data_IF_932975588780
#
_entry.id   IF_932975588780
#
_cell.length_a   1.000
_cell.length_b   1.000
_cell.length_c   1.000
_cell.angle_alpha   90.00
_cell.angle_beta   90.00
_cell.angle_gamma   90.00
#
_symmetry.space_group_name_H-M   'P 1'
#
loop_
_entity.id
_entity.type
_entity.pdbx_description
1 polymer ?
#
# COMPACT_ATOMS: atom_id res chain seq x y z
N UNK A 1 12.42 -24.21 -13.01
CA UNK A 1 11.55 -24.24 -12.61
C UNK A 1 10.03 -23.70 -13.21
N UNK A 2 9.12 -24.65 -13.88
CA UNK A 2 7.64 -23.91 -14.49
C UNK A 2 7.40 -22.69 -13.93
N UNK A 3 7.58 -21.37 -13.48
CA UNK A 3 6.38 -20.59 -13.32
C UNK A 3 4.81 -21.02 -13.84
N UNK A 4 3.97 -21.47 -12.82
CA UNK A 4 2.46 -21.17 -13.13
C UNK A 4 2.42 -19.96 -13.19
N UNK A 5 2.15 -19.66 -14.30
CA UNK A 5 0.98 -18.15 -14.50
C UNK A 5 -0.41 -18.58 -13.80
N UNK A 6 -0.93 -17.83 -12.88
CA UNK A 6 -1.65 -17.38 -12.00
C UNK A 6 -2.22 -16.36 -13.02
N UNK A 7 -3.25 -16.71 -13.18
CA UNK A 7 -4.01 -15.29 -14.17
C UNK A 7 -5.12 -14.80 -12.83
N UNK A 8 -4.57 -13.08 -12.33
CA UNK A 8 -5.63 -12.69 -11.73
C UNK A 8 -6.67 -11.73 -12.28
N UNK A 9 -8.01 -12.29 -11.99
CA UNK A 9 -9.09 -11.56 -13.00
C UNK A 9 -10.00 -10.84 -12.01
N UNK A 10 -10.03 -9.39 -12.32
CA UNK A 10 -10.76 -8.46 -11.33
C UNK A 10 -12.13 -8.71 -11.63
N UNK A 11 -13.32 -9.50 -10.41
CA UNK A 11 -13.83 -9.67 -10.07
C UNK A 11 -14.94 -8.19 -10.42
N UNK A 12 -14.67 -7.38 -9.56
CA UNK A 12 -15.50 -5.38 -9.81
C UNK A 12 -14.17 -4.53 -9.33
N UNK A 13 -14.89 -3.53 -9.98
CA UNK A 13 -13.67 -1.96 -9.71
C UNK A 13 -15.20 -1.20 -9.08
N UNK A 14 -15.18 -0.43 -8.06
CA UNK A 14 -16.13 0.36 -7.58
C UNK A 14 -15.43 1.46 -7.02
N UNK A 15 -16.13 2.73 -7.12
CA UNK A 15 -15.68 4.05 -6.68
C UNK A 15 -16.58 3.99 -4.92
N UNK A 16 -16.01 4.01 -3.80
CA UNK A 16 -16.92 4.18 -2.44
C UNK A 16 -16.46 6.02 -2.03
N UNK A 17 -17.82 6.06 -1.88
CA UNK A 17 -17.73 7.37 -0.81
C UNK A 17 -18.38 7.77 0.44
N UNK A 18 -18.12 8.13 1.32
CA UNK A 18 -18.35 8.79 2.69
C UNK A 18 -19.93 8.08 2.93
N UNK A 19 -20.07 7.51 3.83
CA UNK A 19 -21.38 7.27 4.08
C UNK A 19 -22.29 8.49 4.95
N UNK A 20 -21.30 9.09 4.71
CA UNK A 20 -22.24 10.52 5.41
C UNK A 20 -21.34 11.80 5.08
N UNK A 21 -22.33 12.91 5.02
CA UNK A 21 -21.92 14.55 5.13
C UNK A 21 -20.42 14.98 5.82
N UNK A 22 -19.63 15.20 4.77
CA UNK A 22 -18.62 15.37 4.94
C UNK A 22 -17.61 17.12 5.02
N UNK A 23 -17.12 17.54 6.12
CA UNK A 23 -16.44 18.79 5.57
C UNK A 23 -15.79 19.11 4.47
N UNK A 24 -16.48 20.14 3.53
CA UNK A 24 -15.43 20.35 2.06
C UNK A 24 -15.09 21.83 2.57
N UNK A 25 -13.54 21.68 2.05
CA UNK A 25 -12.89 22.72 2.31
C UNK A 25 -11.32 22.29 1.41
N UNK A 26 -10.25 22.90 1.30
CA UNK A 26 -9.01 22.67 0.75
C UNK A 26 -8.23 22.12 1.84
N UNK A 27 -7.42 21.50 2.09
CA UNK A 27 -6.34 21.18 3.14
C UNK A 27 -5.20 21.42 2.23
N UNK A 28 -3.53 22.30 2.87
CA UNK A 28 -2.64 22.02 2.41
C UNK A 28 -1.82 21.31 3.01
N UNK A 29 -1.25 20.77 1.64
CA UNK A 29 -0.27 19.69 2.19
C UNK A 29 1.58 20.67 3.10
N UNK A 30 1.60 20.08 4.11
CA UNK A 30 2.92 20.92 4.75
C UNK A 30 3.99 20.68 3.69
N UNK A 31 5.17 21.58 4.20
CA UNK A 31 6.73 20.64 3.33
C UNK A 31 6.82 19.30 3.89
N UNK A 32 6.72 18.84 5.09
CA UNK A 32 7.20 16.91 5.47
C UNK A 32 6.54 16.20 4.21
N UNK A 33 4.57 16.50 4.12
CA UNK A 33 4.15 16.16 2.92
C UNK A 33 4.80 15.80 1.84
N UNK A 34 4.85 17.36 0.94
CA UNK A 34 5.59 17.54 0.04
C UNK A 34 7.21 16.32 -0.36
N UNK A 35 7.45 16.85 0.79
CA UNK A 35 8.73 15.78 0.51
C UNK A 35 9.01 14.80 0.34
N UNK A 36 7.92 13.76 1.11
CA UNK A 36 7.22 11.97 0.93
C UNK A 36 6.49 12.23 -0.32
N UNK A 37 6.15 13.28 -0.82
CA UNK A 37 5.14 12.41 -2.45
C UNK A 37 6.05 12.72 -3.16
N UNK A 38 6.19 11.16 -3.00
CA UNK A 38 6.72 10.21 -4.07
C UNK A 38 5.37 10.05 -4.81
N UNK A 39 5.56 10.25 -6.62
CA UNK A 39 4.58 10.59 -7.57
C UNK A 39 4.13 9.31 -7.94
N UNK A 40 3.14 8.69 -7.53
CA UNK A 40 2.54 7.53 -7.39
C UNK A 40 1.61 7.09 -5.80
N UNK A 41 1.16 5.95 -5.62
CA UNK A 41 0.43 4.83 -4.81
C UNK A 41 1.84 4.49 -3.93
N UNK A 42 1.38 4.01 -2.71
CA UNK A 42 1.86 2.90 -2.06
C UNK A 42 1.75 1.73 -2.02
N UNK A 43 2.26 0.54 -2.86
CA UNK A 43 1.14 -0.16 -3.26
C UNK A 43 1.68 -1.63 -2.32
N UNK A 44 0.78 -2.10 -1.42
CA UNK A 44 0.78 -3.19 -0.58
C UNK A 44 -0.26 -4.09 -0.57
N UNK A 45 0.02 -4.99 -1.02
CA UNK A 45 -0.80 -6.59 -0.37
C UNK A 45 -0.70 -7.03 0.81
N UNK A 46 -2.13 -7.42 1.43
CA UNK A 46 -1.91 -7.80 2.94
C UNK A 46 -2.93 -9.23 2.47
N UNK A 47 -1.99 -10.61 2.74
CA UNK A 47 -2.37 -11.89 2.91
C UNK A 47 -2.74 -11.89 3.82
N UNK A 48 -4.40 -12.87 3.82
CA UNK A 48 -5.28 -13.44 5.20
C UNK A 48 -4.82 -14.78 5.04
N UNK A 49 -4.78 -15.58 5.61
CA UNK A 49 -5.47 -17.13 5.96
C UNK A 49 -6.64 -17.44 6.20
N UNK A 50 -7.60 -18.42 5.74
CA UNK A 50 -8.97 -18.69 5.70
C UNK A 50 -8.76 -19.16 7.16
N UNK A 51 -10.30 -19.09 7.90
CA UNK A 51 -10.15 -20.35 9.21
C UNK A 51 -10.69 -21.75 7.79
N UNK A 52 -10.52 -22.57 8.52
CA UNK A 52 -11.34 -23.95 8.35
C UNK A 52 -12.73 -23.94 8.53
N UNK A 53 -13.46 -24.43 7.59
CA UNK A 53 -14.69 -24.67 7.41
C UNK A 53 -15.28 -25.75 8.61
N UNK A 54 -16.15 -24.41 8.78
CA UNK A 54 -16.54 -25.39 10.28
C UNK A 54 -17.05 -24.45 11.31
N UNK A 55 -16.80 -23.21 11.61
CA UNK A 55 -17.19 -22.31 11.83
C UNK A 55 -18.67 -21.11 11.21
N UNK A 56 -19.58 -21.99 10.93
CA UNK A 56 -20.85 -20.23 10.63
C UNK A 56 -20.22 -19.86 9.62
N UNK A 57 -21.86 -18.74 9.46
CA UNK A 57 -21.63 -18.28 7.92
C UNK A 57 -20.39 -17.96 7.01
N UNK A 58 -19.90 -18.00 5.73
CA UNK A 58 -18.86 -17.90 5.75
C UNK A 58 -18.52 -16.39 5.27
N UNK A 59 -18.36 -15.40 6.01
CA UNK A 59 -18.07 -13.88 5.69
C UNK A 59 -16.77 -13.43 5.63
N UNK A 60 -15.58 -14.19 5.35
CA UNK A 60 -14.58 -14.30 5.01
C UNK A 60 -13.94 -13.48 3.55
N UNK A 61 -13.87 -11.84 3.49
CA UNK A 61 -13.56 -11.29 2.35
C UNK A 61 -14.99 -10.69 1.74
N UNK A 62 -15.98 -10.80 3.21
CA UNK A 62 -17.25 -9.88 2.06
C UNK A 62 -16.98 -8.75 1.83
N UNK A 63 -17.26 -8.86 0.20
CA UNK A 63 -16.65 -7.05 -0.40
C UNK A 63 -17.46 -6.10 -0.08
N UNK A 64 -19.10 -6.74 0.27
CA UNK A 64 -20.19 -5.72 0.71
C UNK A 64 -19.86 -5.25 1.95
N UNK A 65 -19.33 -5.66 2.87
CA UNK A 65 -19.04 -5.82 4.41
C UNK A 65 -17.94 -4.37 3.88
N UNK A 66 -17.09 -4.99 3.18
CA UNK A 66 -15.81 -4.16 3.31
C UNK A 66 -15.93 -2.11 2.80
N UNK A 67 -16.68 -2.25 1.82
CA UNK A 67 -16.85 -1.23 1.10
C UNK A 67 -17.78 -0.57 2.41
N UNK A 68 -18.83 -1.10 2.57
CA UNK A 68 -19.20 -0.59 4.09
C UNK A 68 -18.77 0.02 5.46
N UNK A 69 -17.88 -0.81 5.58
CA UNK A 69 -17.01 -0.51 6.47
C UNK A 69 -15.88 0.20 5.93
N UNK A 70 -15.33 0.80 4.73
CA UNK A 70 -14.70 1.72 4.07
C UNK A 70 -14.89 3.19 4.06
N UNK A 71 -16.85 2.81 3.79
CA UNK A 71 -17.75 4.10 3.57
C UNK A 71 -17.75 5.01 5.18
N UNK A 72 -17.74 4.25 5.95
CA UNK A 72 -17.59 4.55 7.16
C UNK A 72 -16.57 5.08 7.73
N UNK A 73 -14.94 4.49 7.80
CA UNK A 73 -13.99 4.90 8.13
C UNK A 73 -13.58 6.33 7.40
N UNK A 74 -14.16 6.41 5.89
CA UNK A 74 -13.89 7.95 5.31
C UNK A 74 -14.36 8.75 5.72
N UNK A 75 -15.35 9.00 6.59
CA UNK A 75 -15.96 10.05 7.33
C UNK A 75 -14.95 10.76 8.39
N UNK A 76 -14.47 10.01 9.41
CA UNK A 76 -13.39 10.60 10.34
C UNK A 76 -12.55 11.16 9.08
N UNK A 77 -11.76 10.50 8.22
CA UNK A 77 -10.58 10.47 7.38
C UNK A 77 -10.99 10.57 5.98
N UNK A 78 -11.95 12.11 5.94
CA UNK A 78 -12.31 12.43 4.70
C UNK A 78 -11.85 13.25 3.86
N UNK A 79 -10.20 13.57 3.96
CA UNK A 79 -9.89 13.89 3.16
C UNK A 79 -8.70 12.53 2.15
N UNK A 80 -9.31 11.55 2.47
CA UNK A 80 -8.79 10.01 1.46
C UNK A 80 -9.35 10.20 0.55
N UNK A 81 -10.92 10.14 0.63
CA UNK A 81 -12.17 10.64 -0.56
C UNK A 81 -11.65 11.92 -1.24
N UNK A 82 -10.91 13.05 -0.95
CA UNK A 82 -10.35 13.92 -1.61
C UNK A 82 -9.62 13.48 -3.23
N UNK A 83 -8.97 14.96 -3.67
CA UNK A 83 -8.36 14.87 -4.62
C UNK A 83 -7.45 15.79 -4.37
N UNK A 84 -5.91 15.21 -4.75
CA UNK A 84 -4.72 15.87 -5.15
C UNK A 84 -5.07 16.94 -6.29
N UNK A 85 -4.83 18.24 -5.77
CA UNK A 85 -4.92 19.14 -6.35
C UNK A 85 -4.07 20.66 -6.23
N UNK A 86 -3.75 21.86 -7.60
CA UNK A 86 -2.73 22.72 -7.20
C UNK A 86 -4.12 23.72 -6.97
N UNK A 87 -3.75 24.64 -6.06
CA UNK A 87 -4.26 25.76 -5.47
C UNK A 87 -4.28 27.34 -6.30
N UNK A 88 -4.89 27.31 -7.31
CA UNK A 88 -5.52 28.32 -8.27
C UNK A 88 -4.93 29.69 -8.09
N UNK A 89 -5.56 30.02 -6.39
CA UNK A 89 -4.86 31.37 -6.04
C UNK A 89 -3.76 31.55 -5.27
N UNK A 90 -3.04 30.45 -5.51
CA UNK A 90 -1.41 30.38 -4.66
C UNK A 90 -0.39 30.95 -6.27
N UNK A 91 0.03 31.90 -5.79
CA UNK A 91 1.27 32.45 -6.77
C UNK A 91 2.18 31.24 -6.73
N UNK A 92 2.37 30.39 -7.77
CA UNK A 92 3.34 29.09 -7.16
C UNK A 92 2.94 27.56 -7.35
N UNK A 93 1.59 27.15 -7.46
CA UNK A 93 0.86 26.47 -7.51
C UNK A 93 1.13 25.17 -6.49
N UNK A 94 0.92 25.91 -5.11
CA UNK A 94 0.14 24.62 -4.22
C UNK A 94 -0.13 24.03 -4.12
N UNK A 95 0.23 22.37 -3.85
CA UNK A 95 -0.89 20.87 -3.57
C UNK A 95 -1.28 20.92 -2.74
N UNK A 96 -2.62 20.92 -2.63
CA UNK A 96 -3.44 20.73 -1.82
C UNK A 96 -4.51 19.72 -2.27
N UNK A 97 -5.06 19.44 -1.00
CA UNK A 97 -6.26 18.15 -1.00
C UNK A 97 -7.38 18.70 -1.07
N UNK A 98 -8.25 18.80 -2.31
CA UNK A 98 -9.68 19.10 -2.24
C UNK A 98 -10.85 17.80 -1.93
N UNK A 99 -10.88 18.18 -0.53
CA UNK A 99 -12.23 17.46 0.39
C UNK A 99 -13.58 17.88 -0.10
N UNK A 100 -13.25 16.51 -1.59
CA UNK A 100 -14.76 17.05 -2.27
C UNK A 100 -15.92 15.66 -2.32
N UNK A 101 -15.15 14.83 -1.29
CA UNK A 101 -16.16 13.55 -1.25
C UNK A 101 -16.61 12.95 -2.22
N UNK A 102 -15.85 13.09 -3.55
CA UNK A 102 -15.98 11.63 -4.65
C UNK A 102 -15.30 10.16 -3.97
N UNK A 103 -15.05 10.05 -3.13
CA UNK A 103 -14.59 8.85 -2.55
C UNK A 103 -13.09 8.70 -3.64
N UNK A 104 -12.79 7.12 -3.40
CA UNK A 104 -11.46 6.50 -3.97
C UNK A 104 -12.38 5.61 -5.14
N UNK A 105 -11.23 5.83 -6.10
CA UNK A 105 -11.28 4.01 -6.72
C UNK A 105 -10.08 3.81 -6.52
N UNK A 106 -10.15 2.42 -6.72
CA UNK A 106 -9.71 1.39 -6.66
C UNK A 106 -8.77 0.80 -8.06
N UNK A 107 -8.71 1.67 -8.63
CA UNK A 107 -7.51 1.65 -9.62
C UNK A 107 -7.05 2.65 -10.19
N UNK A 108 -5.77 2.29 -10.34
CA UNK A 108 -4.52 3.59 -10.95
C UNK A 108 -3.29 2.53 -11.19
N UNK A 109 -2.83 2.29 -12.58
CA UNK A 109 -1.73 2.32 -13.50
C UNK A 109 -0.96 3.42 -13.70
N UNK A 110 0.37 4.17 -12.66
CA UNK A 110 1.48 5.07 -13.09
C UNK A 110 2.98 4.66 -12.73
N UNK A 111 3.03 4.64 -14.56
CA UNK A 111 4.46 5.42 -14.62
C UNK A 111 5.06 6.23 -14.39
N UNK A 112 6.41 6.38 -13.31
CA UNK A 112 7.22 7.64 -13.10
C UNK A 112 8.58 6.98 -13.36
N UNK A 113 10.01 7.86 -13.50
CA UNK A 113 10.90 7.65 -13.15
C UNK A 113 11.92 7.29 -12.25
N UNK A 114 13.31 6.44 -12.57
CA UNK A 114 13.98 5.96 -11.57
C UNK A 114 14.75 6.96 -10.75
N UNK A 115 14.26 6.42 -8.95
CA UNK A 115 15.41 7.09 -8.11
C UNK A 115 16.04 5.63 -7.15
N UNK A 116 17.27 6.00 -6.93
CA UNK A 116 17.68 5.18 -5.64
C UNK A 116 17.63 5.34 -4.34
N UNK A 117 16.87 4.53 -3.58
CA UNK A 117 16.60 5.61 -1.45
C UNK A 117 16.25 3.81 -1.60
N UNK A 118 16.39 4.11 0.26
CA UNK A 118 16.45 2.98 1.51
C UNK A 118 15.07 3.39 1.80
N UNK A 119 14.16 2.70 2.18
CA UNK A 119 13.09 2.91 2.87
C UNK A 119 12.87 1.56 4.27
N UNK A 120 12.98 2.40 5.35
CA UNK A 120 12.47 1.77 6.63
C UNK A 120 10.93 2.10 6.65
N UNK A 121 10.70 1.06 7.18
CA UNK A 121 9.39 0.48 7.81
C UNK A 121 8.94 0.15 8.56
N UNK A 122 10.10 -0.14 9.59
CA UNK A 122 10.03 -0.85 10.93
C UNK A 122 9.73 -0.12 11.98
N UNK A 123 8.52 -1.04 12.07
CA UNK A 123 7.57 -0.24 13.67
C UNK A 123 6.52 0.25 13.40
N UNK A 124 6.47 0.02 12.09
CA UNK A 124 5.01 0.60 11.56
C UNK A 124 3.94 -0.30 11.61
N UNK A 125 2.62 -0.25 12.47
CA UNK A 125 1.48 -0.68 12.47
C UNK A 125 1.08 -1.22 11.19
N UNK A 126 2.09 -2.04 10.71
CA UNK A 126 1.12 -2.73 9.48
C UNK A 126 0.47 -4.33 9.66
N UNK A 127 1.23 -4.53 10.52
CA UNK A 127 0.54 -5.82 11.25
C UNK A 127 -0.63 -5.68 11.79
N UNK A 128 -1.19 -4.95 12.18
CA UNK A 128 -2.11 -4.05 13.26
C UNK A 128 -3.62 -4.85 12.21
N UNK A 129 -3.48 -4.39 11.19
CA UNK A 129 -4.55 -4.59 9.99
C UNK A 129 -5.36 -5.78 10.42
N UNK A 130 -6.39 -6.08 11.71
CA UNK A 130 -6.95 -7.09 12.04
C UNK A 130 -8.81 -6.65 11.26
N UNK A 131 -9.71 -7.17 10.59
CA UNK A 131 -10.63 -6.79 10.27
C UNK A 131 -11.32 -8.72 10.41
N UNK A 132 -11.51 -8.62 11.70
CA UNK A 132 -11.78 -10.11 12.05
C UNK A 132 -11.70 -10.88 11.96
N UNK A 133 -10.99 -11.34 10.41
CA UNK A 133 -10.25 -12.33 10.06
C UNK A 133 -8.96 -12.75 10.50
N UNK A 134 -8.52 -12.10 11.66
CA UNK A 134 -6.78 -12.13 12.12
C UNK A 134 -5.81 -11.09 11.31
N UNK A 135 -4.67 -11.15 12.15
CA UNK A 135 -3.77 -10.22 11.71
C UNK A 135 -3.33 -10.55 10.11
N UNK A 136 -2.97 -10.07 9.48
CA UNK A 136 -2.27 -10.31 7.89
C UNK A 136 -1.43 -11.56 8.41
N UNK A 137 -1.31 -12.79 7.61
CA UNK A 137 -0.05 -13.40 7.44
C UNK A 137 1.58 -13.01 7.09
N UNK A 138 1.27 -11.91 6.01
CA UNK A 138 2.17 -11.83 5.67
C UNK A 138 1.67 -10.15 4.71
N UNK A 139 2.21 -9.11 4.84
CA UNK A 139 2.25 -7.71 3.85
C UNK A 139 3.67 -7.61 2.93
N UNK A 140 3.04 -7.74 1.49
CA UNK A 140 4.15 -7.74 0.90
C UNK A 140 3.95 -6.16 -0.13
N UNK A 141 4.73 -5.61 -0.89
CA UNK A 141 4.78 -4.55 -1.84
C UNK A 141 4.01 -5.28 -2.76
N UNK A 142 3.51 -4.49 -3.67
CA UNK A 142 2.42 -5.16 -5.04
C UNK A 142 3.51 -4.80 -5.94
N UNK A 143 4.10 -3.76 -6.16
CA UNK A 143 5.13 -3.26 -6.92
C UNK A 143 6.58 -3.44 -6.58
N UNK A 144 7.50 -4.34 -6.94
CA UNK A 144 9.07 -4.33 -6.99
C UNK A 144 9.55 -4.20 -8.70
N UNK A 145 8.91 -3.68 -9.46
CA UNK A 145 9.04 -3.67 -10.78
C UNK A 145 10.33 -2.53 -11.01
N UNK A 146 11.28 -1.81 -9.84
CA UNK A 146 11.97 -0.80 -9.96
C UNK A 146 13.24 -1.26 -8.75
N UNK A 147 14.47 -1.66 -9.88
CA UNK A 147 15.64 -1.65 -9.40
C UNK A 147 16.45 -0.25 -8.71
N UNK A 148 16.57 -0.39 -7.22
CA UNK A 148 17.16 0.96 -7.04
C UNK A 148 16.46 1.70 -5.24
N UNK A 149 15.67 0.65 -4.93
CA UNK A 149 14.88 0.83 -3.50
C UNK A 149 15.40 -0.40 -2.60
N UNK A 150 15.60 -0.47 -1.45
CA UNK A 150 15.54 -1.00 -0.44
C UNK A 150 14.92 -1.52 0.83
N UNK A 151 14.26 -2.13 0.62
CA UNK A 151 12.69 -1.64 1.77
C UNK A 151 13.36 -2.83 2.96
N UNK A 152 13.14 -1.99 4.61
CA UNK A 152 13.53 -3.03 5.72
C UNK A 152 12.03 -2.87 6.37
N UNK A 153 11.46 -4.17 6.56
CA UNK A 153 10.30 -4.20 6.68
C UNK A 153 10.27 -4.95 8.35
N UNK A 154 9.49 -5.05 9.11
CA UNK A 154 8.98 -6.22 10.52
C UNK A 154 8.10 -7.32 9.71
N UNK A 155 9.29 -8.62 10.33
CA UNK A 155 8.76 -9.68 9.67
C UNK A 155 7.47 -10.58 9.59
N UNK A 156 6.35 -9.56 10.46
CA UNK A 156 4.95 -9.84 10.92
C UNK A 156 4.64 -10.53 12.17
N UNK A 157 5.59 -10.55 12.98
CA UNK A 157 5.57 -11.27 14.52
C UNK A 157 6.65 -12.08 15.15
N UNK A 158 8.09 -12.34 14.22
CA UNK A 158 8.78 -13.56 14.43
C UNK A 158 9.95 -12.41 15.25
N UNK A 159 10.28 -11.29 15.21
CA UNK A 159 10.99 -10.44 15.55
C UNK A 159 12.33 -10.00 14.58
N UNK A 160 12.04 -10.88 13.41
CA UNK A 160 12.98 -11.12 12.56
C UNK A 160 12.71 -9.77 11.52
N UNK A 161 13.92 -9.20 10.81
CA UNK A 161 13.69 -7.71 9.58
C UNK A 161 13.31 -8.65 8.30
N UNK A 162 12.21 -8.41 7.62
CA UNK A 162 12.32 -8.49 6.07
C UNK A 162 13.00 -7.33 4.99
N UNK A 163 13.88 -8.10 4.35
CA UNK A 163 14.21 -6.64 2.97
C UNK A 163 14.30 -7.45 2.07
N UNK A 164 13.12 -6.49 1.21
CA UNK A 164 12.70 -6.66 -0.03
C UNK A 164 13.72 -5.23 -1.08
N UNK A 165 14.50 -6.20 -1.64
CA UNK A 165 15.33 -5.55 -2.36
C UNK A 165 14.43 -5.48 -4.27
N UNK A 166 14.78 -5.02 -4.81
CA UNK A 166 14.84 -5.11 -6.80
C UNK A 166 15.73 -4.78 -7.11
N UNK A 167 16.64 -5.63 -7.27
CA UNK A 167 18.33 -5.61 -8.52
C UNK A 167 17.85 -6.19 -9.58
N UNK A 168 19.03 -5.93 -10.58
CA UNK A 168 19.19 -6.73 -11.35
C UNK A 168 19.54 -7.74 -11.84
N UNK A 169 19.59 -9.23 -12.22
CA UNK A 169 19.74 -10.07 -12.05
C UNK A 169 21.03 -10.44 -12.32
N UNK A 170 21.64 -10.20 -12.97
CA UNK A 170 23.52 -9.77 -13.01
C UNK A 170 23.93 -9.61 -11.88
N UNK A 171 23.38 -8.58 -10.75
CA UNK A 171 23.92 -8.30 -9.97
C UNK A 171 23.54 -8.94 -8.43
N UNK A 172 22.02 -9.89 -8.69
CA UNK A 172 21.46 -10.74 -7.68
C UNK A 172 22.73 -11.97 -7.27
N UNK A 173 23.01 -12.20 -8.59
CA UNK A 173 24.25 -13.55 -8.82
C UNK A 173 25.58 -13.25 -8.28
N UNK A 174 26.00 -12.10 -8.69
CA UNK A 174 27.35 -11.55 -7.63
C UNK A 174 26.81 -11.43 -6.05
N UNK A 175 25.91 -10.49 -5.91
CA UNK A 175 25.75 -10.09 -4.46
C UNK A 175 25.22 -11.81 -3.79
N UNK A 176 24.91 -12.84 -3.87
CA UNK A 176 24.51 -13.98 -3.75
C UNK A 176 26.00 -14.65 -3.15
N UNK A 177 26.88 -14.59 -4.16
CA UNK A 177 28.56 -15.51 -3.79
C UNK A 177 29.17 -14.36 -2.56
N UNK A 178 28.83 -13.04 -2.89
CA UNK A 178 29.24 -12.41 -2.06
C UNK A 178 28.93 -12.54 -0.13
N UNK A 179 27.71 -12.93 -0.45
CA UNK A 179 27.32 -12.79 1.12
C UNK A 179 27.46 -13.95 1.52
N UNK A 180 27.25 -14.93 0.71
CA UNK A 180 27.25 -15.98 1.75
C UNK A 180 28.90 -16.05 1.75
N UNK A 181 29.62 -16.56 0.81
CA UNK A 181 31.31 -15.93 1.07
C UNK A 181 31.77 -15.57 2.59
N UNK A 182 31.12 -14.11 3.02
CA UNK A 182 31.56 -13.79 3.98
C UNK A 182 30.96 -14.67 5.48
N UNK A 183 29.61 -15.32 5.00
CA UNK A 183 29.04 -15.87 6.35
C UNK A 183 29.47 -17.10 6.68
N UNK A 184 30.52 -17.88 5.63
CA UNK A 184 31.39 -18.86 5.70
C UNK A 184 32.36 -19.18 6.62
N UNK A 185 33.34 -17.61 7.28
CA UNK A 185 34.34 -17.15 7.95
C UNK A 185 33.86 -16.86 9.34
#
# INVERSE_FOLDING_TARGET
MAMHHSEVQVVESSLVTPSQETPRHQLWLSALDLLQVSPGHTPTVYLYRRRAAGDGDDDFFDVARLKASLARALVPFYPVAGRLALDAASDGGRFVIDCNAEGRAIDYTLRLKSRRRVISWLGMPVYDADYGWGKPERMVRAEVERSGFVYLMDDGGGGGVQVVVCVDAAILDQFEHLLYAKLSA
#
